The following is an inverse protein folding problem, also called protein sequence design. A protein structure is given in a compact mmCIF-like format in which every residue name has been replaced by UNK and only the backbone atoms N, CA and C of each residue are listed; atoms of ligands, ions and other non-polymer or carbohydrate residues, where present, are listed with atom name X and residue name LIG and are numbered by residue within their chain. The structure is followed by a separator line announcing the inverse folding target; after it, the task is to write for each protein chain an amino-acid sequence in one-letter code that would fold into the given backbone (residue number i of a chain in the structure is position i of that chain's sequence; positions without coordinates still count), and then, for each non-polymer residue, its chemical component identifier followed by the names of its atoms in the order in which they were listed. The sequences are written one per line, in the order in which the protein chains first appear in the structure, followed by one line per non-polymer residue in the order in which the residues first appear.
data_IF_290096971203
#
_entry.id   IF_290096971203
#
_cell.length_a   1.000
_cell.length_b   1.000
_cell.length_c   1.000
_cell.angle_alpha   90.00
_cell.angle_beta   90.00
_cell.angle_gamma   90.00
#
_symmetry.space_group_name_H-M   'P 1'
#
loop_
_entity.id
_entity.type
_entity.pdbx_description
1 polymer ?
#
# COMPACT_ATOMS: atom_id res chain seq x y z
N UNK A 1 10.83 -27.04 -8.95
CA UNK A 1 9.57 -26.92 -8.65
C UNK A 1 10.47 -25.78 -7.71
N UNK A 2 10.04 -24.43 -7.97
CA UNK A 2 10.63 -23.15 -7.74
C UNK A 2 8.93 -22.84 -7.11
N UNK A 3 9.13 -22.64 -5.78
CA UNK A 3 8.04 -22.05 -4.94
C UNK A 3 7.70 -20.31 -5.60
N UNK A 4 7.54 -19.86 -6.64
CA UNK A 4 7.16 -18.60 -6.58
C UNK A 4 6.04 -18.42 -5.57
N UNK A 5 6.52 -17.77 -4.44
CA UNK A 5 5.40 -17.12 -3.06
C UNK A 5 4.59 -15.85 -4.25
N UNK A 6 4.02 -16.25 -4.74
CA UNK A 6 3.15 -14.72 -5.36
C UNK A 6 2.96 -13.95 -3.66
N UNK A 7 3.56 -12.96 -3.98
CA UNK A 7 3.03 -12.18 -2.17
C UNK A 7 1.35 -11.60 -3.11
N UNK A 8 0.83 -12.22 -1.15
CA UNK A 8 -0.42 -12.45 -0.86
C UNK A 8 -1.01 -11.00 -0.79
N UNK A 9 -1.43 -10.26 -2.18
CA UNK A 9 -2.12 -9.34 -2.44
C UNK A 9 -3.62 -8.64 -1.47
N UNK A 10 -2.89 -8.47 -0.01
CA UNK A 10 -3.88 -8.37 1.06
C UNK A 10 -4.91 -7.39 0.58
N UNK A 11 -4.52 -5.97 -0.35
CA UNK A 11 -5.40 -5.07 -0.24
C UNK A 11 -5.34 -4.82 -1.46
N UNK A 12 -6.59 -3.64 -2.14
CA UNK A 12 -6.76 -2.56 -3.27
C UNK A 12 -7.00 -1.72 -2.62
N UNK A 13 -7.40 -0.66 -3.04
CA UNK A 13 -8.12 0.88 -3.55
C UNK A 13 -7.96 1.11 -4.87
N UNK A 14 -9.20 1.65 -4.97
CA UNK A 14 -9.18 2.50 -6.58
C UNK A 14 -10.09 3.52 -6.35
N UNK A 15 -9.83 4.65 -7.08
CA UNK A 15 -9.91 6.07 -6.63
C UNK A 15 -9.25 7.48 -8.05
N UNK A 16 -9.51 8.40 -8.15
CA UNK A 16 -8.42 9.06 -8.54
C UNK A 16 -7.56 9.89 -7.66
N UNK A 17 -6.17 9.64 -8.48
CA UNK A 17 -4.91 10.25 -8.05
C UNK A 17 -4.97 11.95 -7.66
N UNK A 18 -4.58 11.83 -6.25
CA UNK A 18 -4.66 13.61 -6.45
C UNK A 18 -3.25 14.18 -6.01
N UNK A 19 -2.00 13.28 -5.88
CA UNK A 19 -0.70 13.47 -5.60
C UNK A 19 -0.06 12.04 -6.02
N UNK A 20 1.32 12.82 -6.85
CA UNK A 20 2.32 11.50 -7.17
C UNK A 20 3.72 12.13 -6.99
N UNK A 21 4.10 11.51 -6.08
CA UNK A 21 5.89 11.63 -5.49
C UNK A 21 6.72 10.73 -5.96
N UNK A 22 8.27 10.16 -6.12
CA UNK A 22 8.72 9.20 -6.19
C UNK A 22 8.67 8.29 -5.29
N UNK A 23 8.09 8.81 -3.77
CA UNK A 23 7.92 8.12 -3.01
C UNK A 23 6.43 7.69 -2.02
N UNK A 24 5.65 8.26 -3.04
CA UNK A 24 4.61 8.18 -2.91
C UNK A 24 3.73 8.01 -3.81
N UNK A 25 1.86 7.57 -3.91
CA UNK A 25 0.68 7.91 -4.09
C UNK A 25 -0.11 8.12 -3.21
N UNK A 26 -0.64 9.61 -3.57
CA UNK A 26 -2.39 9.51 -2.68
C UNK A 26 -3.42 9.53 -3.63
N UNK A 27 -4.50 8.22 -3.13
CA UNK A 27 -5.46 8.36 -4.08
C UNK A 27 -7.04 8.50 -3.32
N UNK A 28 -8.01 8.85 -3.68
CA UNK A 28 -8.86 9.29 -3.00
C UNK A 28 -9.81 7.99 -3.00
N UNK A 29 -10.63 7.99 -1.85
CA UNK A 29 -11.52 6.83 -1.94
C UNK A 29 -12.65 7.32 -1.14
N UNK A 30 -13.88 8.05 -2.06
CA UNK A 30 -15.03 8.40 -0.96
C UNK A 30 -14.66 9.72 -0.66
N UNK A 31 -14.72 9.92 0.80
CA UNK A 31 -14.21 10.75 1.48
C UNK A 31 -12.78 11.26 2.01
N UNK A 32 -11.95 9.80 1.85
CA UNK A 32 -10.91 10.02 2.81
C UNK A 32 -9.44 9.40 1.36
N UNK A 33 -8.35 10.41 2.13
CA UNK A 33 -7.19 10.11 0.92
C UNK A 33 -5.99 8.69 1.63
N UNK A 34 -6.71 8.56 1.01
CA UNK A 34 -5.02 6.95 0.98
C UNK A 34 -3.53 7.50 0.20
N UNK A 35 -2.81 7.26 1.58
CA UNK A 35 -1.01 7.52 1.54
C UNK A 35 -0.51 6.06 1.20
N UNK A 36 -0.32 5.98 0.02
CA UNK A 36 0.78 4.16 -0.62
C UNK A 36 1.85 4.42 -0.21
N UNK A 37 2.55 4.33 0.19
CA UNK A 37 4.50 4.20 -0.35
C UNK A 37 4.68 3.71 -2.09
N UNK A 38 5.77 4.05 -2.34
CA UNK A 38 5.86 3.60 -3.50
C UNK A 38 7.94 3.65 -3.72
N UNK A 39 8.13 2.65 -3.99
CA UNK A 39 9.48 2.22 -4.09
C UNK A 39 10.06 2.18 -5.52
N UNK A 40 11.37 2.00 -6.20
CA UNK A 40 11.50 1.82 -7.69
C UNK A 40 10.97 0.61 -8.20
N UNK A 41 10.81 -0.34 -6.95
CA UNK A 41 10.29 -1.64 -7.67
C UNK A 41 8.60 -1.27 -8.06
N UNK A 42 8.06 -0.26 -7.98
CA UNK A 42 6.75 -0.25 -7.84
C UNK A 42 6.32 -0.61 -9.39
N UNK A 43 5.40 -1.23 -9.90
CA UNK A 43 5.53 -1.87 -11.43
C UNK A 43 3.90 -0.81 -11.61
N UNK A 44 4.46 0.52 -12.02
CA UNK A 44 3.45 1.55 -13.07
C UNK A 44 2.71 0.99 -14.54
N UNK A 45 1.89 0.87 -14.79
CA UNK A 45 1.02 0.34 -15.99
C UNK A 45 0.38 1.99 -16.58
N UNK A 46 0.67 2.39 -17.53
CA UNK A 46 -0.14 3.81 -18.06
C UNK A 46 0.34 4.47 -17.79
N UNK A 47 -0.54 6.06 -17.64
CA UNK A 47 -0.05 6.95 -17.40
C UNK A 47 -0.12 7.85 -16.06
N UNK A 48 0.54 7.77 -14.75
CA UNK A 48 0.41 7.73 -13.67
C UNK A 48 0.70 9.62 -13.41
N UNK A 49 -0.54 9.98 -13.51
CA UNK A 49 -0.86 11.76 -13.35
C UNK A 49 -1.63 11.80 -12.18
N UNK A 50 -1.54 13.13 -11.76
CA UNK A 50 -2.86 13.60 -10.87
C UNK A 50 -3.87 13.51 -11.52
N UNK A 51 -5.25 13.26 -11.21
CA UNK A 51 -6.54 12.91 -11.55
C UNK A 51 -6.94 11.73 -12.72
N UNK A 52 -5.58 10.98 -12.60
CA UNK A 52 -5.60 9.68 -13.33
C UNK A 52 -6.48 8.61 -12.42
N UNK A 53 -7.62 7.79 -12.64
CA UNK A 53 -8.25 6.74 -12.07
C UNK A 53 -7.46 5.39 -11.83
N UNK A 54 -6.77 5.40 -10.88
CA UNK A 54 -5.94 4.22 -10.79
C UNK A 54 -6.83 3.48 -9.54
N UNK A 55 -6.39 1.37 -9.99
CA UNK A 55 -6.54 0.50 -8.69
C UNK A 55 -5.11 0.72 -8.27
N UNK A 56 -4.50 0.67 -7.42
CA UNK A 56 -3.68 0.04 -6.59
C UNK A 56 -3.53 -1.45 -5.53
N UNK A 57 -2.41 -2.14 -5.74
CA UNK A 57 -2.78 -3.39 -5.04
C UNK A 57 -1.50 -2.86 -4.23
N UNK A 58 -1.88 -3.36 -2.81
CA UNK A 58 -0.82 -3.18 -1.86
C UNK A 58 -0.57 -4.16 -0.72
N UNK A 59 0.31 -3.94 0.02
CA UNK A 59 0.49 -5.42 1.23
C UNK A 59 0.59 -4.04 2.51
N UNK A 60 -0.49 -4.29 3.56
CA UNK A 60 -0.22 -3.87 4.74
C UNK A 60 0.28 -5.19 5.55
N UNK A 61 2.05 -4.48 5.87
CA UNK A 61 3.24 -5.42 6.37
C UNK A 61 3.58 -4.40 7.84
N UNK A 62 3.37 -5.04 9.12
CA UNK A 62 3.78 -4.87 9.96
C UNK A 62 5.30 -4.69 10.09
N UNK A 63 6.27 -3.37 10.54
CA UNK A 63 7.46 -2.79 10.63
C UNK A 63 7.74 -3.21 12.00
N UNK A 64 6.68 -2.96 13.27
CA UNK A 64 7.43 -3.36 14.48
C UNK A 64 6.21 -4.42 15.18
N UNK A 65 6.67 -5.33 15.99
CA UNK A 65 5.18 -5.57 16.64
C UNK A 65 5.84 -5.51 18.21
N UNK A 66 5.68 -4.68 19.34
CA UNK A 66 5.99 -5.16 20.31
C UNK A 66 4.97 -5.53 21.59
N UNK A 67 4.80 -6.64 22.45
CA UNK A 67 4.01 -7.10 23.32
C UNK A 67 4.12 -6.41 24.33
N UNK A 68 3.13 -5.62 24.58
CA UNK A 68 3.10 -4.97 26.15
C UNK A 68 2.35 -5.74 27.21
N UNK A 69 1.70 -6.99 27.05
CA UNK A 69 1.32 -8.15 28.48
C UNK A 69 2.52 -8.87 28.85
N UNK A 70 3.65 -8.50 29.72
CA UNK A 70 4.03 -8.94 30.42
C UNK A 70 3.97 -9.16 32.03
N UNK A 71 2.80 -8.80 32.27
CA UNK A 71 2.17 -9.44 33.56
C UNK A 71 2.09 -11.18 33.98
N UNK A 72 3.06 -11.50 33.93
CA UNK A 72 3.20 -12.85 34.35
C UNK A 72 2.95 -12.58 36.12
N UNK A 73 1.30 -13.32 36.16
CA UNK A 73 1.34 -13.66 37.51
C UNK A 73 2.20 -13.66 38.53
N UNK A 74 2.21 -13.62 39.59
CA UNK A 74 2.11 -13.42 40.76
C UNK A 74 1.17 -13.94 41.70
#
# INVERSE_FOLDING_TARGET
MALVTTPVLAYQVTGPVVEVTDTKIVVEKGKEKWEIARTPGTAVKGDLKKGSKVTVEYTMSAVKIEVKDDKKKK
#
